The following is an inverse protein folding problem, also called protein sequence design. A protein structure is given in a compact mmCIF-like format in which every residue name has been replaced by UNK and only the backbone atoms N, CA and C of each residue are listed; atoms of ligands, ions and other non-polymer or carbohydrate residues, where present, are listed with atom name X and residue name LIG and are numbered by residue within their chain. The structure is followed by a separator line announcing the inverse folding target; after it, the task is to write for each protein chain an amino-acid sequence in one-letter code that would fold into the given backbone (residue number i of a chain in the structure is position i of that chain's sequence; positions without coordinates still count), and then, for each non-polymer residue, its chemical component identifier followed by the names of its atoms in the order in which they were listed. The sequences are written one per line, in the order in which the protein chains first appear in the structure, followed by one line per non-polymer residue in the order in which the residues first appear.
data_IF_019316814747
#
_entry.id   IF_019316814747
#
_cell.length_a   1.000
_cell.length_b   1.000
_cell.length_c   1.000
_cell.angle_alpha   90.00
_cell.angle_beta   90.00
_cell.angle_gamma   90.00
#
_symmetry.space_group_name_H-M   'P 1'
#
loop_
_entity.id
_entity.type
_entity.pdbx_description
1 polymer ?
#
# COMPACT_ATOMS: atom_id res chain seq x y z
N UNK A 1 -20.99 15.83 -1.13
CA UNK A 1 -20.49 15.04 -0.26
C UNK A 1 -20.09 13.73 -1.16
N UNK A 2 -18.76 13.17 -0.80
CA UNK A 2 -18.64 11.78 -1.24
C UNK A 2 -17.60 11.34 -0.25
N UNK A 3 -17.18 10.13 0.66
CA UNK A 3 -16.03 10.09 0.88
C UNK A 3 -15.97 8.90 0.43
N UNK A 4 -14.59 8.32 -0.25
CA UNK A 4 -14.01 7.73 -1.29
C UNK A 4 -13.18 6.87 -0.64
N UNK A 5 -13.20 5.61 -0.41
CA UNK A 5 -12.04 4.61 0.03
C UNK A 5 -11.43 4.16 -1.18
N UNK A 6 -10.17 4.14 -1.89
CA UNK A 6 -9.75 3.36 -2.83
C UNK A 6 -8.17 2.87 -2.08
N UNK A 7 -8.77 1.14 -2.66
CA UNK A 7 -7.85 0.14 -1.86
C UNK A 7 -7.74 -0.93 -2.73
N UNK A 8 -6.93 -1.60 -2.97
CA UNK A 8 -6.06 -3.01 -3.66
C UNK A 8 -7.06 -4.35 -3.48
N UNK A 9 -7.78 -4.82 -4.46
CA UNK A 9 -8.14 -6.10 -4.15
C UNK A 9 -7.28 -7.33 -3.72
N UNK A 10 -6.09 -7.45 -4.61
CA UNK A 10 -5.10 -8.38 -4.21
C UNK A 10 -3.72 -7.79 -3.18
N UNK A 11 -2.38 -7.94 -3.72
CA UNK A 11 -1.57 -7.85 -3.10
C UNK A 11 -0.75 -6.42 -3.50
N UNK A 12 -0.93 -5.91 -3.60
CA UNK A 12 -1.17 -4.28 -3.28
C UNK A 12 -0.45 -3.07 -4.28
N UNK A 13 0.28 -3.80 -5.21
CA UNK A 13 0.50 -2.92 -7.23
C UNK A 13 -0.46 -2.90 -7.72
N UNK A 14 -1.77 -2.68 -7.44
CA UNK A 14 -2.84 -2.46 -8.28
C UNK A 14 -2.75 -0.98 -9.19
N UNK A 15 -2.05 -0.01 -9.12
CA UNK A 15 -2.23 0.95 -9.67
C UNK A 15 -2.60 2.16 -9.10
N UNK A 16 -3.38 1.98 -7.45
CA UNK A 16 -4.15 3.01 -6.53
C UNK A 16 -3.66 4.26 -6.46
N UNK A 17 -2.32 4.24 -6.56
CA UNK A 17 -1.88 5.63 -6.73
C UNK A 17 -2.37 6.33 -7.87
N UNK A 18 -2.52 6.26 -9.15
CA UNK A 18 -2.54 6.76 -10.25
C UNK A 18 -3.76 7.16 -10.06
N UNK A 19 -5.08 6.12 -9.68
CA UNK A 19 -6.67 6.70 -9.27
C UNK A 19 -6.96 7.47 -8.70
N UNK A 20 -6.17 7.19 -7.23
CA UNK A 20 -5.84 8.61 -6.31
C UNK A 20 -5.95 9.84 -6.93
N UNK A 21 -4.22 9.83 -7.65
CA UNK A 21 -4.13 10.75 -8.53
C UNK A 21 -5.19 11.73 -9.19
N UNK A 22 -5.89 10.99 -10.26
CA UNK A 22 -6.74 10.97 -11.26
C UNK A 22 -8.20 12.01 -10.61
N UNK A 23 -8.42 10.91 -9.43
CA UNK A 23 -9.92 11.41 -8.32
C UNK A 23 -9.42 12.66 -7.99
N UNK A 24 -8.11 12.85 -7.54
CA UNK A 24 -7.47 14.06 -6.61
C UNK A 24 -7.97 15.57 -7.34
N UNK A 25 -8.10 15.67 -8.39
CA UNK A 25 -8.55 16.76 -8.90
C UNK A 25 -9.41 17.68 -8.32
N UNK A 26 -10.47 16.77 -7.95
CA UNK A 26 -11.95 17.23 -7.58
C UNK A 26 -11.98 16.97 -5.67
N UNK A 27 -10.97 16.59 -5.51
CA UNK A 27 -11.29 16.03 -3.78
C UNK A 27 -10.91 17.68 -2.79
N UNK A 28 -10.98 17.92 -2.16
CA UNK A 28 -10.80 18.98 -0.90
C UNK A 28 -9.67 18.31 -0.20
N UNK A 29 -9.54 16.89 0.21
CA UNK A 29 -9.12 16.48 1.31
C UNK A 29 -8.38 14.81 0.55
N UNK A 30 -7.10 14.21 0.68
CA UNK A 30 -6.66 12.90 0.28
C UNK A 30 -6.16 12.69 1.72
N UNK A 31 -6.22 11.52 2.20
CA UNK A 31 -5.71 10.75 3.72
C UNK A 31 -5.74 9.56 3.58
N UNK A 32 -3.93 9.58 3.45
CA UNK A 32 -3.12 8.39 4.11
C UNK A 32 -3.39 8.36 5.46
N UNK A 33 -4.09 6.68 5.81
CA UNK A 33 -4.74 6.13 6.63
C UNK A 33 -3.78 5.18 7.31
N UNK A 34 -3.31 4.42 7.21
CA UNK A 34 -2.15 3.05 7.16
C UNK A 34 -0.97 3.51 6.34
N UNK A 35 -0.39 1.70 7.00
CA UNK A 35 0.85 1.74 6.05
C UNK A 35 1.98 2.51 6.42
N UNK A 36 2.99 2.58 5.37
CA UNK A 36 4.26 3.69 6.16
C UNK A 36 5.28 3.70 4.93
N UNK A 37 6.56 3.52 4.81
CA UNK A 37 7.21 3.67 3.85
C UNK A 37 7.28 2.61 3.05
N UNK A 38 6.62 1.55 3.23
CA UNK A 38 6.46 0.00 2.64
C UNK A 38 5.76 -0.45 1.49
N UNK A 39 5.29 0.74 1.11
CA UNK A 39 4.48 0.90 -0.17
C UNK A 39 4.84 1.90 -0.95
N UNK A 40 4.93 2.28 -1.75
CA UNK A 40 4.88 3.79 -2.47
C UNK A 40 4.33 3.57 -4.16
N UNK A 41 3.58 4.80 -4.81
CA UNK A 41 3.29 4.58 -5.96
C UNK A 41 4.42 5.70 -6.86
N UNK A 42 4.49 5.36 -8.14
CA UNK A 42 4.88 6.60 -8.96
C UNK A 42 3.87 7.37 -9.36
N UNK A 43 4.03 8.89 -9.86
CA UNK A 43 3.40 9.47 -10.46
C UNK A 43 4.02 10.29 -11.20
N UNK A 44 3.76 10.35 -12.59
CA UNK A 44 4.48 10.99 -13.72
C UNK A 44 3.36 11.96 -14.15
N UNK A 45 3.81 13.23 -13.88
CA UNK A 45 3.20 14.07 -13.56
C UNK A 45 4.33 15.57 -14.63
N UNK A 46 3.86 17.02 -14.81
CA UNK A 46 4.42 18.23 -16.13
C UNK A 46 5.84 18.30 -15.10
N UNK A 47 5.93 17.94 -13.58
CA UNK A 47 7.52 18.35 -12.60
C UNK A 47 7.92 16.82 -12.61
N UNK A 48 8.25 15.84 -13.37
CA UNK A 48 8.39 15.17 -13.62
C UNK A 48 7.81 13.56 -13.31
N UNK A 49 8.87 12.31 -12.69
CA UNK A 49 8.30 11.14 -12.49
C UNK A 49 8.80 10.99 -10.70
N UNK A 50 8.20 11.08 -9.97
CA UNK A 50 8.15 11.08 -8.39
C UNK A 50 7.77 9.38 -7.99
N UNK A 51 8.39 9.03 -6.54
CA UNK A 51 8.22 7.65 -6.03
C UNK A 51 7.62 8.29 -4.68
N UNK A 52 6.33 8.39 -4.82
CA UNK A 52 5.56 8.87 -3.20
C UNK A 52 5.72 7.35 -2.34
N UNK A 53 5.89 7.27 -0.80
CA UNK A 53 5.76 6.43 -0.13
C UNK A 53 4.45 6.83 1.11
N UNK A 54 5.23 7.84 1.85
CA UNK A 54 4.31 8.92 2.58
C UNK A 54 3.14 9.73 2.62
N UNK A 55 4.04 10.67 1.24
CA UNK A 55 2.58 11.76 0.70
C UNK A 55 1.99 11.41 0.17
N UNK A 56 0.41 11.78 0.68
CA UNK A 56 -0.88 11.29 -0.08
C UNK A 56 -0.46 11.31 -1.78
N UNK A 57 -1.14 10.89 -2.62
CA UNK A 57 -1.40 10.97 -4.10
C UNK A 57 -1.39 13.02 -4.34
N UNK A 58 -2.44 13.40 -3.70
CA UNK A 58 -2.81 14.73 -3.74
C UNK A 58 -1.87 15.60 -3.41
N UNK A 59 -0.93 15.29 -3.44
CA UNK A 59 0.22 16.23 -2.80
C UNK A 59 0.93 17.43 -4.17
N UNK A 60 0.27 17.23 -5.23
CA UNK A 60 0.48 18.24 -6.58
C UNK A 60 -0.43 19.02 -6.39
N UNK A 61 -1.64 18.86 -5.99
CA UNK A 61 -2.67 19.89 -6.30
C UNK A 61 -3.00 20.96 -5.11
N UNK A 62 -2.40 22.31 -5.54
CA UNK A 62 -2.78 23.19 -4.31
C UNK A 62 -3.86 23.71 -3.49
N UNK A 63 -4.87 23.09 -4.09
CA UNK A 63 -6.04 23.35 -3.74
C UNK A 63 -6.13 22.06 -2.55
N UNK A 64 -5.97 21.27 -2.49
CA UNK A 64 -6.02 19.75 -1.70
C UNK A 64 -5.24 19.37 -0.79
N UNK A 65 -6.30 19.11 0.25
CA UNK A 65 -5.81 19.37 1.84
C UNK A 65 -5.43 17.36 1.58
N UNK A 66 -3.32 17.73 2.15
CA UNK A 66 -3.15 15.97 1.96
C UNK A 66 -2.83 15.82 3.45
N UNK A 67 -3.03 14.63 4.18
CA UNK A 67 -3.25 14.36 5.42
C UNK A 67 -2.49 12.98 5.93
N UNK A 68 -1.95 13.21 6.74
CA UNK A 68 -1.10 11.75 7.36
C UNK A 68 -1.68 11.53 8.88
N UNK A 69 -2.66 10.42 8.63
CA UNK A 69 -3.74 9.94 9.71
C UNK A 69 -3.04 9.18 11.19
N UNK A 70 -3.62 8.93 12.23
CA UNK A 70 -2.92 8.74 13.09
C UNK A 70 -2.85 7.14 12.76
N UNK A 71 -3.24 6.12 12.07
CA UNK A 71 -2.75 4.65 11.59
C UNK A 71 -1.53 4.73 10.70
N UNK A 72 -0.91 5.56 10.15
CA UNK A 72 0.42 5.83 9.66
C UNK A 72 1.51 5.22 10.17
N UNK A 73 2.58 4.65 9.96
CA UNK A 73 3.86 4.43 10.09
C UNK A 73 4.71 5.86 9.37
N UNK A 74 4.86 6.83 10.33
CA UNK A 74 5.44 7.89 9.94
C UNK A 74 7.05 7.70 10.15
N UNK A 75 7.77 7.45 9.12
CA UNK A 75 9.42 7.49 8.99
C UNK A 75 9.71 9.40 8.47
N UNK A 76 10.10 9.39 9.59
CA UNK A 76 10.42 10.99 8.90
C UNK A 76 11.62 11.03 8.38
N UNK A 77 12.65 10.46 8.29
CA UNK A 77 13.67 10.64 7.55
C UNK A 77 12.88 10.51 5.86
N UNK A 78 12.25 9.27 5.31
CA UNK A 78 10.91 9.78 4.15
C UNK A 78 10.25 10.26 3.69
N UNK A 79 10.13 10.84 4.99
CA UNK A 79 8.93 12.04 4.49
C UNK A 79 9.55 13.60 4.20
N UNK A 80 10.73 13.75 4.72
CA UNK A 80 11.33 14.92 4.69
C UNK A 80 11.84 14.42 3.10
N UNK A 81 12.82 13.55 2.61
CA UNK A 81 13.43 12.96 1.63
C UNK A 81 12.40 13.21 0.18
N UNK A 82 11.40 12.65 0.70
CA UNK A 82 9.81 13.04 -0.36
C UNK A 82 9.74 14.42 -0.62
N UNK A 83 9.34 15.46 0.63
CA UNK A 83 9.12 17.06 0.18
C UNK A 83 10.30 17.62 -0.17
N UNK A 84 11.38 17.45 0.44
CA UNK A 84 12.64 18.03 -0.09
C UNK A 84 12.46 17.78 -1.53
N UNK A 85 12.66 16.58 -2.14
CA UNK A 85 12.44 16.01 -3.45
C UNK A 85 11.13 16.80 -4.38
N UNK A 86 9.96 17.31 -3.73
CA UNK A 86 9.22 17.85 -4.67
C UNK A 86 9.34 19.49 -4.87
N UNK A 87 10.13 20.02 -3.74
CA UNK A 87 11.01 21.40 -3.52
C UNK A 87 12.12 21.33 -4.86
N UNK A 88 12.92 20.67 -4.72
CA UNK A 88 13.77 20.60 -5.33
C UNK A 88 13.34 20.17 -7.38
N UNK A 89 12.60 19.79 -7.37
CA UNK A 89 11.81 19.45 -9.16
C UNK A 89 10.46 21.00 -9.13
N UNK A 90 10.42 21.81 -8.20
CA UNK A 90 9.76 22.91 -8.38
C UNK A 90 7.86 22.38 -8.15
N UNK A 91 7.84 21.07 -7.34
CA UNK A 91 6.18 21.06 -7.55
C UNK A 91 5.59 21.98 -6.25
N UNK A 92 4.48 22.12 -6.55
CA UNK A 92 3.65 23.22 -5.62
C UNK A 92 3.85 22.90 -4.24
N UNK A 93 3.81 24.05 -4.22
CA UNK A 93 3.83 24.04 -2.01
C UNK A 93 2.66 22.74 -1.51
N UNK A 94 2.64 21.46 -0.99
CA UNK A 94 1.11 20.83 -0.71
C UNK A 94 0.82 21.58 0.67
N UNK A 95 -0.36 21.64 0.67
CA UNK A 95 -1.07 21.90 1.95
C UNK A 95 -1.19 20.40 2.64
N UNK A 96 -0.32 20.59 3.51
CA UNK A 96 -0.09 19.17 4.23
C UNK A 96 -0.55 19.03 5.51
N UNK A 97 -1.17 18.05 6.46
CA UNK A 97 -1.10 18.02 7.77
C UNK A 97 -0.88 16.63 8.38
N UNK A 98 -0.33 16.73 9.51
CA UNK A 98 0.40 15.53 10.20
C UNK A 98 -0.40 15.24 11.14
N UNK A 99 -1.12 14.39 11.61
CA UNK A 99 -1.84 13.88 13.24
C UNK A 99 -1.01 13.83 14.43
N UNK A 100 -1.46 14.96 15.17
CA UNK A 100 -0.55 14.60 16.54
C UNK A 100 -0.78 13.40 17.07
N UNK A 101 -1.62 12.61 16.99
CA UNK A 101 -1.44 11.40 17.02
C UNK A 101 -0.73 9.86 16.47
N UNK A 102 -0.46 10.47 15.64
CA UNK A 102 0.85 9.79 14.77
C UNK A 102 1.78 9.26 15.39
N UNK A 103 2.32 8.17 15.22
CA UNK A 103 3.71 7.50 15.73
C UNK A 103 4.37 7.67 14.40
N UNK A 104 6.26 7.69 15.10
CA UNK A 104 7.43 7.89 14.44
C UNK A 104 7.83 6.48 13.87
N UNK A 105 8.44 6.00 12.67
CA UNK A 105 9.05 5.02 12.84
C UNK A 105 10.87 5.58 13.33
N UNK A 106 11.20 4.50 14.59
CA UNK A 106 12.01 4.55 15.19
C UNK A 106 13.41 4.14 14.15
N UNK A 107 14.91 4.19 14.39
CA UNK A 107 15.65 3.70 13.89
C UNK A 107 15.71 2.43 13.96
N UNK A 108 15.49 1.73 15.86
CA UNK A 108 15.53 0.64 15.74
C UNK A 108 14.23 -0.50 15.03
N UNK A 109 13.56 0.55 14.78
CA UNK A 109 12.60 -0.65 14.30
C UNK A 109 13.14 -1.33 12.71
N UNK A 110 13.38 0.04 12.02
CA UNK A 110 14.14 -0.21 10.41
C UNK A 110 15.47 -1.70 10.93
N UNK A 111 16.16 -1.39 12.01
CA UNK A 111 17.51 -2.29 12.15
C UNK A 111 16.64 -3.86 12.44
N UNK A 112 15.72 -3.49 13.47
CA UNK A 112 15.31 -4.84 14.10
C UNK A 112 14.36 -5.85 12.83
N UNK A 113 13.76 -4.59 11.68
CA UNK A 113 12.85 -5.58 10.87
C UNK A 113 14.13 -6.17 9.83
N UNK A 114 15.28 -5.20 9.38
CA UNK A 114 16.39 -6.07 8.47
C UNK A 114 16.68 -7.55 9.63
N UNK A 115 17.46 -7.45 10.48
CA UNK A 115 18.17 -8.15 11.28
C UNK A 115 16.98 -9.63 11.96
N UNK A 116 15.52 -9.32 11.69
CA UNK A 116 14.99 -10.39 12.24
C UNK A 116 14.86 -11.23 10.16
N UNK A 117 14.99 -10.24 9.15
CA UNK A 117 14.49 -11.24 7.75
C UNK A 117 16.40 -11.87 7.38
N UNK A 118 17.40 -11.18 8.41
CA UNK A 118 18.63 -11.86 8.43
C UNK A 118 18.63 -13.08 8.35
N UNK A 119 18.31 -13.54 9.86
CA UNK A 119 17.92 -14.09 10.92
C UNK A 119 17.16 -15.40 10.34
N UNK A 120 16.35 -15.36 9.72
CA UNK A 120 15.26 -16.08 9.23
C UNK A 120 16.38 -16.47 7.46
N UNK A 121 16.43 -15.86 7.02
CA UNK A 121 17.26 -16.23 5.73
C UNK A 121 16.49 -16.65 4.67
N UNK A 122 16.34 -18.19 4.50
CA UNK A 122 15.45 -18.75 3.53
C UNK A 122 13.89 -18.96 3.77
N UNK A 123 13.66 -18.68 5.08
CA UNK A 123 12.54 -18.47 5.34
C UNK A 123 11.96 -16.83 5.63
N UNK A 124 12.60 -16.14 5.50
CA UNK A 124 12.34 -14.81 5.07
C UNK A 124 10.77 -14.26 4.50
N UNK A 125 10.21 -13.27 5.40
CA UNK A 125 9.12 -12.91 5.14
C UNK A 125 8.74 -12.25 3.60
N UNK A 126 9.82 -11.46 3.24
CA UNK A 126 10.13 -10.47 2.17
C UNK A 126 9.65 -9.06 2.58
N UNK A 127 10.51 -8.59 3.69
CA UNK A 127 9.80 -7.43 4.22
C UNK A 127 10.71 -6.31 3.49
N UNK A 128 9.81 -5.24 3.37
CA UNK A 128 10.70 -3.58 2.51
C UNK A 128 11.66 -3.37 4.37
N UNK A 129 11.93 -3.85 4.60
CA UNK A 129 13.37 -3.42 5.68
C UNK A 129 12.95 -1.57 6.33
N UNK A 130 11.91 -1.56 5.60
CA UNK A 130 11.21 -0.29 6.42
C UNK A 130 10.97 0.25 7.81
N UNK A 131 11.06 -1.00 8.77
CA UNK A 131 11.14 -1.27 10.26
C UNK A 131 9.28 -1.25 10.65
N UNK A 132 8.44 -1.93 9.67
CA UNK A 132 6.57 -1.59 9.50
C UNK A 132 6.42 -2.82 10.93
N UNK A 133 6.84 -3.71 10.37
CA UNK A 133 6.33 -4.55 11.80
C UNK A 133 6.90 -4.46 13.13
N UNK A 134 8.24 -4.08 13.24
CA UNK A 134 8.59 -3.51 15.10
C UNK A 134 7.88 -2.34 15.26
N UNK A 135 7.19 -1.20 14.21
CA UNK A 135 6.82 -0.69 14.35
C UNK A 135 5.22 -0.60 14.94
N UNK A 136 4.66 -1.33 14.70
CA UNK A 136 3.07 -1.54 14.28
C UNK A 136 3.44 -2.92 15.98
N UNK A 137 4.09 -3.16 16.05
CA UNK A 137 4.35 -4.18 16.99
C UNK A 137 4.37 -3.71 18.16
N UNK A 138 5.67 -2.19 18.36
CA UNK A 138 5.74 -1.07 19.66
C UNK A 138 4.48 -0.54 19.72
N UNK A 139 3.20 -0.06 19.10
CA UNK A 139 2.46 0.24 18.87
C UNK A 139 1.16 -0.75 19.41
N UNK A 140 1.19 -1.84 18.99
CA UNK A 140 0.33 -2.62 19.66
C UNK A 140 0.79 -2.80 21.47
N UNK A 141 2.07 -2.71 21.84
CA UNK A 141 3.03 -2.69 23.13
C UNK A 141 2.65 -1.64 23.71
N UNK A 142 2.12 -0.60 23.18
CA UNK A 142 2.13 0.93 23.75
C UNK A 142 3.64 1.55 24.01
N UNK A 143 4.15 1.21 23.70
CA UNK A 143 5.62 1.59 23.73
C UNK A 143 6.80 2.70 22.51
N UNK A 144 5.39 3.05 21.66
CA UNK A 144 5.60 3.77 20.74
C UNK A 144 5.62 5.32 20.92
N UNK A 145 6.34 6.01 19.67
CA UNK A 145 6.29 7.77 20.33
C UNK A 145 5.45 8.11 19.57
N UNK A 146 4.84 9.41 19.58
CA UNK A 146 3.45 9.82 18.96
C UNK A 146 4.38 11.14 18.40
N UNK A 147 4.74 11.77 17.25
CA UNK A 147 4.09 12.98 16.95
C UNK A 147 3.96 14.57 17.66
N UNK A 148 2.90 14.24 18.71
CA UNK A 148 2.65 15.07 19.76
C UNK A 148 3.99 14.95 20.64
N UNK A 149 4.54 13.97 20.84
CA UNK A 149 5.62 13.64 22.42
C UNK A 149 6.52 14.59 21.66
N UNK A 150 7.19 14.56 20.46
CA UNK A 150 8.66 15.20 19.65
C UNK A 150 8.89 16.54 20.07
N UNK A 151 7.78 17.51 20.31
CA UNK A 151 8.23 18.62 21.23
C UNK A 151 8.40 18.53 22.54
N UNK A 152 8.19 17.43 23.24
CA UNK A 152 8.56 16.84 24.42
C UNK A 152 9.59 16.04 24.85
N UNK A 153 10.90 17.19 25.22
CA UNK A 153 12.33 16.00 25.18
C UNK A 153 12.39 15.24 26.19
N UNK A 154 11.68 15.16 27.42
CA UNK A 154 11.81 14.47 28.83
C UNK A 154 10.71 13.37 28.72
N UNK A 155 9.17 13.90 27.79
CA UNK A 155 8.82 12.91 27.23
C UNK A 155 9.04 12.03 26.72
N UNK A 156 9.94 12.18 25.74
CA UNK A 156 11.04 11.14 24.60
C UNK A 156 11.95 10.54 25.35
N UNK A 157 12.35 11.09 25.95
CA UNK A 157 13.40 10.47 26.58
C UNK A 157 12.49 9.14 27.57
N UNK A 158 11.64 9.87 28.60
CA UNK A 158 10.91 8.45 29.44
C UNK A 158 10.64 7.63 28.42
N UNK A 159 9.88 7.76 27.29
CA UNK A 159 9.23 6.42 26.34
C UNK A 159 10.73 5.73 25.97
N UNK A 160 11.85 6.38 25.56
CA UNK A 160 12.43 5.11 24.96
C UNK A 160 13.58 4.52 25.90
N UNK A 161 13.82 4.78 27.19
CA UNK A 161 14.12 4.39 28.28
C UNK A 161 12.97 3.31 28.76
N UNK A 162 11.92 3.30 28.14
CA UNK A 162 10.99 2.09 28.82
C UNK A 162 11.40 0.77 27.56
N UNK A 163 11.41 1.60 26.35
CA UNK A 163 10.96 0.95 25.35
C UNK A 163 12.59 -0.24 24.70
N UNK A 164 13.84 0.64 24.84
CA UNK A 164 14.93 0.33 24.24
C UNK A 164 15.30 -0.91 25.22
N UNK A 165 15.42 -0.89 26.66
CA UNK A 165 15.90 -2.45 27.11
C UNK A 165 15.25 -3.34 26.51
N UNK A 166 14.40 -3.87 26.40
CA UNK A 166 13.63 -4.79 25.59
C UNK A 166 14.49 -5.11 24.00
N UNK A 167 14.29 -4.24 23.47
CA UNK A 167 14.98 -4.07 22.18
C UNK A 167 16.64 -4.46 22.30
N UNK A 168 17.45 -3.72 22.84
CA UNK A 168 18.51 -4.08 22.99
C UNK A 168 18.96 -5.55 23.78
N UNK A 169 18.01 -6.07 24.73
CA UNK A 169 18.19 -7.99 24.53
C UNK A 169 18.59 -8.04 23.52
N UNK A 170 17.13 -8.09 22.64
CA UNK A 170 16.91 -8.74 21.09
C UNK A 170 18.07 -8.32 20.13
N UNK A 171 18.48 -7.46 20.08
CA UNK A 171 19.57 -6.70 19.29
C UNK A 171 21.17 -7.54 19.94
N UNK A 172 21.93 -7.50 20.96
CA UNK A 172 22.49 -8.09 20.98
C UNK A 172 22.84 -9.81 21.51
N UNK A 173 21.54 -10.53 22.20
CA UNK A 173 21.31 -11.58 22.46
C UNK A 173 20.85 -12.31 21.31
N UNK A 174 19.86 -12.14 20.47
CA UNK A 174 19.15 -12.97 19.71
C UNK A 174 20.08 -12.45 18.11
N UNK A 175 20.13 -11.38 17.81
CA UNK A 175 20.61 -10.86 16.62
C UNK A 175 22.02 -10.58 17.05
N UNK A 176 22.81 -10.72 18.03
CA UNK A 176 24.68 -10.39 17.79
C UNK A 176 25.06 -8.88 17.77
N UNK A 177 24.25 -7.53 17.39
CA UNK A 177 24.20 -6.68 17.10
C UNK A 177 24.44 -5.41 18.34
N UNK A 178 25.27 -4.55 17.72
CA UNK A 178 25.43 -3.81 18.89
C UNK A 178 24.06 -3.08 19.18
N UNK A 179 23.94 -2.33 20.51
CA UNK A 179 23.24 -1.46 21.08
C UNK A 179 22.93 -0.22 20.86
N UNK A 180 21.79 0.31 20.78
CA UNK A 180 21.74 1.50 20.54
C UNK A 180 21.50 2.48 21.42
N UNK A 181 22.00 4.06 21.37
CA UNK A 181 22.17 4.98 22.27
C UNK A 181 20.86 5.94 22.20
N UNK A 182 20.36 6.34 23.28
CA UNK A 182 18.44 6.36 23.62
C UNK A 182 19.13 8.68 22.88
N UNK A 183 20.33 8.95 23.62
CA UNK A 183 20.78 10.90 23.36
C UNK A 183 21.18 10.60 21.49
N UNK A 184 21.36 9.65 21.03
CA UNK A 184 21.60 9.31 19.46
C UNK A 184 20.23 9.38 18.56
N UNK A 185 19.27 8.83 19.18
CA UNK A 185 17.85 8.72 19.25
C UNK A 185 17.18 10.16 19.08
N UNK A 186 17.12 10.65 20.50
CA UNK A 186 16.52 11.96 20.23
C UNK A 186 17.33 12.97 19.66
N UNK A 187 18.58 13.23 19.69
CA UNK A 187 19.21 14.18 18.90
C UNK A 187 18.88 13.92 17.35
N UNK A 188 18.60 12.84 16.64
CA UNK A 188 18.26 12.73 15.30
C UNK A 188 16.79 13.24 15.11
N UNK A 189 15.61 12.65 16.17
CA UNK A 189 14.39 13.34 15.91
C UNK A 189 14.04 14.40 16.76
N UNK A 190 14.60 15.21 17.26
CA UNK A 190 15.14 16.74 17.70
C UNK A 190 15.30 17.30 16.71
N UNK A 191 16.15 16.91 15.47
CA UNK A 191 16.27 17.62 14.69
C UNK A 191 15.24 17.42 13.39
N UNK A 192 14.64 16.54 12.96
CA UNK A 192 13.77 15.97 12.48
C UNK A 192 12.30 16.41 12.75
N UNK A 193 12.04 16.64 14.14
CA UNK A 193 10.87 17.33 14.68
C UNK A 193 10.70 19.24 14.09
N UNK A 194 11.22 19.22 14.68
CA UNK A 194 11.70 21.08 14.94
C UNK A 194 11.29 21.70 12.87
N UNK A 195 11.55 21.14 12.16
CA UNK A 195 10.39 21.26 10.86
C UNK A 195 9.05 20.70 10.86
N UNK A 196 8.59 19.78 11.62
CA UNK A 196 7.48 19.15 11.33
C UNK A 196 6.06 19.83 12.11
N UNK A 197 6.71 20.74 12.84
CA UNK A 197 5.58 21.86 14.03
C UNK A 197 4.59 22.16 13.24
N UNK A 198 5.04 23.02 12.14
CA UNK A 198 3.70 24.12 10.64
C UNK A 198 2.90 22.82 10.62
N UNK A 199 2.96 21.04 10.39
CA UNK A 199 2.23 20.53 9.54
C UNK A 199 1.04 19.61 11.32
N UNK A 200 1.86 19.68 11.69
CA UNK A 200 1.18 19.08 12.82
C UNK A 200 -0.58 19.74 13.23
N UNK A 201 -1.38 18.79 13.53
CA UNK A 201 -2.95 19.52 13.85
C UNK A 201 -3.50 17.92 14.55
N UNK A 202 -4.26 18.40 14.72
CA UNK A 202 -5.45 17.77 15.77
C UNK A 202 -6.35 17.09 14.26
N UNK A 203 -6.00 15.80 13.69
CA UNK A 203 -6.14 15.65 12.15
C UNK A 203 -7.85 15.01 11.94
N UNK A 204 -7.98 14.13 13.71
CA UNK A 204 -10.04 13.94 13.67
C UNK A 204 -10.29 15.09 13.65
N UNK A 205 -10.22 15.93 14.35
CA UNK A 205 -11.12 17.56 14.18
C UNK A 205 -11.17 17.50 12.79
N UNK A 206 -10.13 18.28 12.71
CA UNK A 206 -9.97 18.17 11.12
C UNK A 206 -11.02 17.55 9.82
N UNK A 207 -11.18 16.53 9.79
CA UNK A 207 -11.53 15.32 8.88
C UNK A 207 -13.12 15.22 9.38
N UNK A 208 -13.33 15.71 10.54
CA UNK A 208 -15.24 15.39 11.30
C UNK A 208 -15.14 16.77 10.85
N UNK A 209 -14.61 18.35 10.97
CA UNK A 209 -15.11 19.28 10.15
C UNK A 209 -14.94 19.17 9.00
N UNK A 210 -14.38 18.86 8.51
CA UNK A 210 -14.91 18.35 7.26
C UNK A 210 -16.07 17.93 6.43
N UNK A 211 -16.17 16.51 7.03
CA UNK A 211 -17.38 16.04 6.97
C UNK A 211 -18.56 16.62 7.34
N UNK A 212 -18.80 17.69 8.36
CA UNK A 212 -19.91 18.21 8.48
C UNK A 212 -20.51 19.69 7.36
N UNK A 213 -19.11 19.67 6.53
CA UNK A 213 -19.12 21.09 5.66
C UNK A 213 -19.34 20.10 4.58
N UNK A 214 -19.15 18.78 4.25
CA UNK A 214 -20.16 18.27 2.84
C UNK A 214 -18.85 17.85 2.12
N UNK A 215 -17.83 18.45 3.00
CA UNK A 215 -16.04 17.85 2.12
C UNK A 215 -15.88 16.51 1.23
N UNK A 216 -15.45 17.02 -0.22
CA UNK A 216 -15.01 15.77 -0.86
C UNK A 216 -13.82 14.78 -0.10
N UNK A 217 -13.47 13.91 0.16
CA UNK A 217 -12.17 13.20 0.75
C UNK A 217 -11.95 11.89 0.40
N UNK A 218 -10.99 11.71 -0.15
CA UNK A 218 -10.42 10.47 -0.83
C UNK A 218 -9.58 9.60 0.23
N UNK A 219 -10.11 8.63 0.82
CA UNK A 219 -9.13 7.64 1.69
C UNK A 219 -8.00 6.59 0.95
N UNK A 220 -7.29 7.11 1.14
CA UNK A 220 -5.82 6.53 -0.30
C UNK A 220 -5.01 5.50 0.94
N UNK A 221 -5.51 3.86 0.50
CA UNK A 221 -5.19 3.01 0.66
C UNK A 221 -3.69 2.34 0.05
N UNK A 222 -3.47 1.64 1.39
CA UNK A 222 -1.79 1.06 0.83
C UNK A 222 -2.02 -0.43 0.46
N UNK A 223 -0.95 -1.02 0.09
CA UNK A 223 -1.26 -2.52 -0.33
C UNK A 223 -2.15 -3.08 -0.20
N UNK A 224 -2.80 -4.18 -0.66
CA UNK A 224 -4.33 -4.69 -1.45
C UNK A 224 -4.69 -5.76 -0.21
N UNK A 225 -6.21 -6.30 -0.20
CA UNK A 225 -7.00 -7.18 0.77
C UNK A 225 -6.01 -8.54 1.30
N UNK A 226 -4.92 -9.47 -0.07
CA UNK A 226 -4.81 -10.15 0.47
C UNK A 226 -3.27 -10.01 1.44
N UNK A 227 -2.33 -8.90 1.63
CA UNK A 227 -1.66 -8.31 2.83
C UNK A 227 -2.13 -8.09 4.15
N UNK A 228 -3.34 -8.05 4.19
CA UNK A 228 -3.95 -8.16 5.31
C UNK A 228 -3.47 -8.77 6.48
N UNK A 229 -3.24 -8.21 7.89
CA UNK A 229 -2.85 -9.13 8.74
C UNK A 229 -3.93 -10.13 9.09
N UNK A 230 -5.06 -9.97 8.90
CA UNK A 230 -6.37 -10.72 9.56
C UNK A 230 -7.04 -11.80 8.83
N UNK A 231 -6.99 -10.87 7.53
CA UNK A 231 -7.91 -11.17 6.24
C UNK A 231 -6.91 -12.01 5.00
N UNK A 232 -5.45 -11.54 5.15
CA UNK A 232 -4.49 -11.85 4.30
C UNK A 232 -3.86 -13.13 4.29
N UNK A 233 -2.93 -13.26 3.57
CA UNK A 233 -2.24 -14.56 3.38
C UNK A 233 -1.25 -14.75 4.22
N UNK A 234 -1.70 -15.63 5.78
CA UNK A 234 -0.65 -14.94 7.01
C UNK A 234 0.50 -16.02 6.26
N UNK A 235 1.89 -16.07 6.89
CA UNK A 235 2.53 -15.13 7.25
C UNK A 235 3.07 -14.02 6.17
N UNK A 236 2.88 -13.94 5.17
CA UNK A 236 3.37 -12.86 4.18
C UNK A 236 2.40 -11.70 4.09
N UNK A 237 2.30 -11.27 5.09
CA UNK A 237 1.11 -9.37 5.28
C UNK A 237 2.26 -9.13 5.59
N UNK A 238 1.17 -7.51 5.49
CA UNK A 238 1.84 -6.33 6.17
C UNK A 238 1.29 -6.61 7.55
N UNK A 239 2.09 -5.30 8.69
CA UNK A 239 0.91 -4.88 9.50
C UNK A 239 0.29 -4.22 10.07
N UNK A 240 -0.46 -3.58 8.99
CA UNK A 240 -1.56 -3.02 9.11
C UNK A 240 -2.50 -3.36 8.23
N UNK A 241 -3.92 -3.52 8.56
CA UNK A 241 -5.17 -3.68 8.37
C UNK A 241 -4.87 -3.14 6.82
N UNK A 242 -5.26 -3.35 5.73
CA UNK A 242 -5.32 -3.01 4.32
C UNK A 242 -6.50 -2.71 3.45
N UNK A 243 -7.58 -3.04 4.38
CA UNK A 243 -8.62 -3.05 4.12
C UNK A 243 -9.38 -1.25 4.12
N UNK A 244 -10.17 -1.24 3.63
CA UNK A 244 -11.40 0.14 3.20
C UNK A 244 -12.33 0.29 4.56
N UNK A 245 -12.55 -1.07 5.16
CA UNK A 245 -13.03 -0.37 6.62
C UNK A 245 -11.81 -0.42 7.73
N UNK A 246 -10.89 -0.05 7.65
CA UNK A 246 -9.85 -0.12 8.51
C UNK A 246 -9.18 1.54 8.37
N UNK A 247 -10.06 1.89 7.07
CA UNK A 247 -9.64 4.06 6.97
C UNK A 247 -10.45 4.56 8.12
N UNK A 248 -11.96 4.01 8.59
CA UNK A 248 -12.61 4.80 9.52
C UNK A 248 -11.78 4.54 10.85
N UNK A 249 -10.95 3.81 11.27
CA UNK A 249 -9.80 3.69 12.20
C UNK A 249 -8.52 4.17 12.17
N UNK A 250 -7.86 4.39 11.40
CA UNK A 250 -6.66 4.61 10.65
C UNK A 250 -7.18 6.52 10.25
N UNK A 251 -7.89 6.90 10.19
CA UNK A 251 -8.16 8.09 9.52
C UNK A 251 -9.05 9.23 10.77
N UNK A 252 -9.81 8.06 11.70
CA UNK A 252 -10.32 9.02 12.69
C UNK A 252 -11.78 9.78 12.26
N UNK A 253 -12.65 8.83 11.31
CA UNK A 253 -14.08 8.98 10.46
C UNK A 253 -14.90 8.05 11.12
N UNK A 254 -16.27 8.13 11.20
CA UNK A 254 -17.45 7.29 11.21
C UNK A 254 -17.48 6.31 10.09
N UNK A 255 -17.72 4.95 10.71
CA UNK A 255 -17.68 4.23 9.63
C UNK A 255 -18.94 4.24 8.40
N UNK A 256 -19.80 4.97 8.61
CA UNK A 256 -21.33 5.36 7.98
C UNK A 256 -20.59 6.22 7.38
N UNK A 257 -19.49 7.11 7.51
CA UNK A 257 -19.37 8.21 5.99
C UNK A 257 -18.89 7.70 5.19
N UNK A 258 -17.94 6.36 5.15
CA UNK A 258 -17.48 5.96 3.99
C UNK A 258 -19.02 5.25 2.93
N UNK A 259 -19.05 5.76 1.86
CA UNK A 259 -20.19 5.80 1.26
C UNK A 259 -19.96 5.29 -0.23
N UNK A 260 -18.40 5.25 -0.73
CA UNK A 260 -18.05 4.78 -1.95
C UNK A 260 -16.86 4.12 -1.69
N UNK A 261 -16.81 2.41 -2.01
CA UNK A 261 -15.42 2.03 -1.63
C UNK A 261 -15.06 1.49 -3.23
N UNK A 262 -13.92 2.29 -4.11
CA UNK A 262 -13.37 2.02 -5.27
C UNK A 262 -11.90 0.73 -5.24
N UNK A 263 -12.21 -0.49 -5.37
CA UNK A 263 -11.13 -1.59 -5.24
C UNK A 263 -10.74 -1.61 -6.70
N UNK A 264 -9.10 -1.30 -6.28
CA UNK A 264 -8.60 -1.78 -7.64
C UNK A 264 -7.78 -2.76 -8.16
N UNK A 265 -7.87 -3.62 -9.20
CA UNK A 265 -7.15 -4.46 -9.68
C UNK A 265 -6.54 -4.61 -10.59
N UNK A 266 -6.01 -5.42 -11.23
CA UNK A 266 -4.89 -5.19 -12.56
C UNK A 266 -5.86 -6.67 -13.18
N UNK A 267 -5.80 -6.21 -14.69
CA UNK A 267 -5.82 -7.15 -15.60
C UNK A 267 -5.12 -8.76 -15.76
N UNK A 268 -4.31 -8.78 -14.75
CA UNK A 268 -3.08 -9.80 -14.94
C UNK A 268 -3.04 -9.89 -13.23
N UNK A 269 -2.34 -10.69 -12.83
CA UNK A 269 -2.06 -10.67 -10.99
C UNK A 269 -0.58 -10.82 -10.74
N UNK A 270 -0.06 -9.45 -10.17
CA UNK A 270 1.46 -9.14 -9.70
C UNK A 270 1.69 -9.34 -8.06
N UNK A 271 2.76 -9.35 -8.11
CA UNK A 271 2.82 -10.09 -5.94
C UNK A 271 4.32 -9.65 -5.80
N UNK A 272 4.41 -8.59 -4.65
CA UNK A 272 5.87 -8.05 -3.99
C UNK A 272 5.99 -9.42 -3.28
N UNK A 273 7.15 -9.65 -3.24
CA UNK A 273 7.72 -10.55 -1.51
C UNK A 273 7.01 -11.70 -2.06
N UNK A 274 7.66 -12.42 -0.74
CA UNK A 274 7.05 -14.18 -0.93
C UNK A 274 5.68 -14.62 -0.27
N UNK A 275 5.28 -15.55 -0.66
CA UNK A 275 4.18 -16.47 0.09
C UNK A 275 3.30 -16.93 -1.43
N UNK A 276 2.55 -18.26 -1.34
CA UNK A 276 1.58 -18.39 -2.78
C UNK A 276 1.44 -17.37 -3.29
N UNK A 277 0.86 -17.41 -4.58
CA UNK A 277 0.82 -16.99 -5.71
C UNK A 277 0.48 -18.32 -6.78
N UNK A 278 -0.65 -18.36 -6.72
CA UNK A 278 -1.86 -19.32 -7.82
C UNK A 278 -1.86 -19.57 -9.15
N UNK A 279 -1.60 -18.68 -9.59
CA UNK A 279 -1.47 -17.91 -10.94
C UNK A 279 -0.45 -17.96 -11.39
N UNK A 280 0.60 -17.69 -10.58
CA UNK A 280 2.29 -17.60 -11.34
C UNK A 280 3.02 -17.90 -12.43
N UNK A 281 3.25 -17.29 -13.31
CA UNK A 281 3.92 -17.65 -14.03
C UNK A 281 5.83 -17.51 -14.12
N UNK A 282 5.94 -18.60 -14.26
CA UNK A 282 7.56 -18.64 -14.52
C UNK A 282 8.01 -18.58 -15.69
N UNK A 283 9.22 -18.46 -15.92
CA UNK A 283 10.10 -18.62 -17.39
C UNK A 283 9.92 -17.64 -17.74
N UNK A 284 9.95 -17.58 -19.71
CA UNK A 284 9.38 -16.57 -20.41
C UNK A 284 8.29 -16.04 -20.33
N UNK A 285 7.10 -16.53 -20.40
CA UNK A 285 5.72 -16.08 -20.24
C UNK A 285 6.11 -15.08 -18.95
N UNK A 286 6.14 -15.02 -17.86
CA UNK A 286 6.11 -14.42 -17.22
C UNK A 286 7.45 -13.16 -17.05
N UNK A 287 7.96 -13.45 -17.60
CA UNK A 287 9.16 -12.24 -17.88
C UNK A 287 8.80 -11.50 -18.91
N UNK A 288 8.33 -11.60 -19.88
CA UNK A 288 7.65 -10.79 -21.46
C UNK A 288 6.32 -10.14 -20.53
N UNK A 289 5.55 -10.99 -19.68
CA UNK A 289 4.52 -10.10 -19.40
C UNK A 289 4.62 -8.71 -17.94
N UNK A 290 5.96 -9.41 -17.36
CA UNK A 290 6.56 -8.24 -16.38
C UNK A 290 7.64 -7.62 -17.18
N UNK A 291 7.95 -7.41 -18.54
CA UNK A 291 8.49 -6.44 -19.23
C UNK A 291 7.53 -5.29 -19.61
N UNK A 292 6.33 -5.95 -19.94
CA UNK A 292 5.33 -4.97 -20.42
C UNK A 292 4.74 -4.24 -18.98
N UNK A 293 4.38 -4.63 -18.33
CA UNK A 293 3.84 -4.30 -17.17
C UNK A 293 3.53 -2.60 -16.88
N UNK A 294 2.80 -2.19 -17.62
CA UNK A 294 2.86 -0.89 -17.38
C UNK A 294 3.99 -0.09 -17.33
N UNK A 295 3.96 1.41 -17.08
CA UNK A 295 4.84 2.25 -18.25
C UNK A 295 6.42 2.32 -17.69
N UNK A 296 6.48 1.23 -17.27
CA UNK A 296 8.26 1.01 -16.88
C UNK A 296 8.31 -1.21 -15.83
N UNK A 297 7.47 -1.28 -16.30
CA UNK A 297 7.43 -2.93 -16.15
C UNK A 297 7.09 -3.27 -14.30
N UNK A 298 7.46 -4.60 -14.21
CA UNK A 298 6.76 -5.05 -12.78
C UNK A 298 7.96 -4.61 -12.01
N UNK A 299 8.68 -4.17 -11.60
CA UNK A 299 9.48 -3.88 -10.52
C UNK A 299 9.65 -2.70 -9.70
N UNK A 300 9.98 -3.30 -8.19
CA UNK A 300 9.95 -2.14 -7.58
C UNK A 300 10.16 -0.66 -7.46
N UNK A 301 9.76 0.41 -8.00
CA UNK A 301 9.64 1.54 -7.57
C UNK A 301 11.41 2.00 -7.31
N UNK A 302 11.75 1.65 -5.88
CA UNK A 302 13.46 2.18 -5.64
C UNK A 302 14.09 0.71 -5.43
N UNK A 303 14.01 -0.44 -5.52
CA UNK A 303 14.58 -1.47 -5.29
C UNK A 303 14.66 -2.12 -6.72
N UNK A 304 14.05 -1.79 -7.92
CA UNK A 304 14.05 -2.34 -8.74
C UNK A 304 13.68 -3.63 -9.25
N UNK A 305 13.53 -4.70 -7.87
CA UNK A 305 13.40 -5.88 -7.69
C UNK A 305 12.09 -6.67 -8.69
N UNK A 306 12.39 -7.48 -9.67
CA UNK A 306 11.16 -7.90 -10.25
C UNK A 306 10.19 -8.50 -9.12
N UNK A 307 9.13 -8.01 -9.75
CA UNK A 307 7.80 -8.62 -8.96
C UNK A 307 7.24 -9.95 -9.25
N UNK A 308 6.81 -10.72 -8.75
CA UNK A 308 5.92 -12.03 -9.66
C UNK A 308 4.68 -11.35 -10.26
N UNK A 309 4.56 -12.27 -11.25
CA UNK A 309 3.08 -12.13 -12.24
C UNK A 309 2.83 -13.10 -12.80
N UNK A 310 1.39 -13.45 -12.67
CA UNK A 310 0.98 -14.13 -13.11
C UNK A 310 -0.65 -14.14 -13.99
N UNK A 311 -1.11 -14.68 -14.37
CA UNK A 311 -2.70 -14.59 -15.19
C UNK A 311 -3.74 -13.60 -13.87
N UNK A 312 -4.96 -13.09 -14.29
CA UNK A 312 -5.69 -12.70 -13.83
C UNK A 312 -6.67 -13.83 -12.65
N UNK A 313 -6.55 -13.48 -11.41
CA UNK A 313 -7.29 -14.45 -10.48
C UNK A 313 -8.39 -13.92 -9.93
N UNK A 314 -9.55 -14.44 -10.58
CA UNK A 314 -10.71 -13.84 -10.21
C UNK A 314 -10.87 -14.55 -8.85
N UNK A 315 -10.51 -15.74 -8.60
CA UNK A 315 -11.00 -16.40 -6.84
C UNK A 315 -10.59 -15.51 -6.16
N UNK A 316 -9.18 -14.95 -6.09
CA UNK A 316 -8.47 -13.69 -5.16
C UNK A 316 -9.32 -12.24 -5.24
N UNK A 317 -9.34 -12.02 -7.01
CA UNK A 317 -9.66 -10.64 -6.79
C UNK A 317 -11.24 -10.83 -6.70
N UNK A 318 -11.95 -12.18 -6.17
CA UNK A 318 -13.38 -11.74 -5.87
C UNK A 318 -13.38 -11.80 -4.15
N UNK A 319 -12.40 -12.51 -4.16
CA UNK A 319 -12.41 -12.44 -2.53
C UNK A 319 -11.79 -11.15 -1.86
N UNK A 320 -10.81 -10.85 -2.34
CA UNK A 320 -10.62 -9.32 -1.65
C UNK A 320 -12.01 -8.04 -2.05
N UNK A 321 -12.41 -7.98 -2.92
CA UNK A 321 -13.78 -7.54 -3.54
C UNK A 321 -14.40 -7.56 -2.40
N UNK A 322 -15.01 -8.31 -2.00
CA UNK A 322 -15.94 -8.90 -1.49
C UNK A 322 -16.16 -8.26 0.21
N UNK A 323 -14.50 -8.25 0.46
CA UNK A 323 -14.25 -8.52 1.64
C UNK A 323 -13.94 -6.73 2.05
N UNK A 324 -14.27 -6.07 1.04
CA UNK A 324 -13.83 -4.88 1.34
C UNK A 324 -15.42 -3.19 0.90
N UNK A 325 -16.34 -5.05 0.99
CA UNK A 325 -17.55 -4.26 0.39
C UNK A 325 -17.23 -3.17 -0.93
N UNK A 326 -16.88 -3.46 -1.79
CA UNK A 326 -16.35 -2.60 -3.24
C UNK A 326 -18.00 -2.43 -3.93
N UNK A 327 -18.28 -1.04 -3.97
CA UNK A 327 -19.03 -0.34 -4.93
C UNK A 327 -18.88 -0.34 -5.95
N UNK A 328 -17.80 0.06 -5.90
CA UNK A 328 -16.74 0.11 -7.52
C UNK A 328 -15.39 -1.02 -7.90
N UNK A 329 -15.60 -0.96 -9.03
CA UNK A 329 -13.89 -1.44 -9.47
C UNK A 329 -13.24 -1.08 -10.47
N UNK A 330 -11.86 -0.54 -10.58
CA UNK A 330 -11.18 -0.50 -11.03
C UNK A 330 -10.22 -1.79 -11.84
N UNK A 331 -10.70 -2.21 -13.12
CA UNK A 331 -9.61 -2.55 -13.76
C UNK A 331 -8.49 -2.11 -14.40
N UNK A 332 -7.25 -1.96 -13.93
CA UNK A 332 -5.79 -1.15 -14.51
C UNK A 332 -4.90 -2.10 -15.57
N UNK A 333 -4.55 -1.36 -16.42
CA UNK A 333 -3.22 -2.17 -17.44
C UNK A 333 -4.24 -3.01 -17.98
N UNK A 334 -5.17 -2.79 -18.91
CA UNK A 334 -5.86 -3.98 -19.57
C UNK A 334 -4.82 -3.92 -21.21
N UNK A 335 -4.11 -2.73 -21.47
CA UNK A 335 -3.19 -2.53 -21.99
C UNK A 335 -1.88 -3.48 -22.49
N UNK A 336 -1.84 -3.99 -21.41
CA UNK A 336 -0.73 -4.77 -21.34
C UNK A 336 -0.91 -6.57 -21.67
N UNK A 337 -2.73 -7.06 -21.80
CA UNK A 337 -2.60 -7.95 -22.16
C UNK A 337 -2.86 -7.71 -23.58
N UNK A 338 -2.54 -6.80 -24.65
CA UNK A 338 -2.81 -6.21 -26.05
C UNK A 338 -2.33 -7.30 -27.03
N UNK A 339 -1.02 -7.85 -26.94
CA UNK A 339 0.01 -8.59 -27.56
C UNK A 339 -0.41 -10.09 -27.40
N UNK A 340 -1.38 -10.36 -26.74
CA UNK A 340 -1.54 -12.08 -26.30
C UNK A 340 -2.91 -12.60 -27.53
N UNK A 341 -2.49 -13.52 -28.14
CA UNK A 341 -3.72 -14.59 -29.28
C UNK A 341 -4.63 -15.24 -28.17
N UNK A 342 -4.31 -15.90 -26.89
CA UNK A 342 -5.40 -15.76 -26.04
C UNK A 342 -4.99 -15.72 -24.51
N UNK A 343 -5.83 -15.51 -23.90
CA UNK A 343 -5.90 -14.88 -22.35
C UNK A 343 -6.64 -15.77 -21.55
N UNK A 344 -5.54 -16.59 -20.63
CA UNK A 344 -6.03 -17.22 -19.44
C UNK A 344 -6.31 -16.59 -17.94
N UNK A 345 -8.08 -16.64 -17.75
CA UNK A 345 -8.56 -16.22 -16.76
C UNK A 345 -8.83 -17.51 -15.48
N UNK A 346 -8.20 -17.39 -14.05
CA UNK A 346 -8.54 -18.95 -13.27
C UNK A 346 -9.77 -18.08 -12.44
N UNK A 347 -11.00 -19.29 -12.89
CA UNK A 347 -11.94 -19.46 -12.61
C UNK A 347 -12.38 -19.92 -11.36
N UNK A 348 -11.24 -21.19 -10.93
CA UNK A 348 -11.58 -22.04 -9.65
C UNK A 348 -10.01 -22.45 -9.35
N UNK A 349 -9.92 -22.58 -8.04
CA UNK A 349 -8.92 -23.48 -7.71
C UNK A 349 -9.49 -25.15 -7.62
N UNK A 350 -8.05 -26.27 -8.33
CA UNK A 350 -8.06 -27.77 -7.87
C UNK A 350 -7.28 -27.90 -6.38
N UNK A 351 -7.90 -28.00 -5.61
CA UNK A 351 -7.33 -28.28 -4.36
C UNK A 351 -7.28 -29.78 -4.13
N UNK A 352 -6.55 -30.60 -4.17
CA UNK A 352 -6.36 -31.81 -4.07
C UNK A 352 -7.62 -32.99 -4.59
N UNK A 353 -7.79 -32.09 -5.79
CA UNK A 353 -8.79 -33.34 -6.76
C UNK A 353 -10.13 -32.51 -6.79
N UNK A 354 -10.22 -31.41 -5.86
CA UNK A 354 -11.90 -30.52 -5.47
C UNK A 354 -11.48 -29.03 -5.90
N UNK A 355 -12.85 -29.14 -6.61
CA UNK A 355 -13.02 -27.46 -7.86
C UNK A 355 -13.39 -26.37 -6.70
N UNK A 356 -12.66 -25.74 -6.32
CA UNK A 356 -12.88 -24.62 -4.94
C UNK A 356 -13.26 -23.07 -6.00
N UNK A 357 -14.26 -22.13 -5.46
CA UNK A 357 -14.27 -21.10 -6.01
C UNK A 357 -14.47 -19.43 -4.77
N UNK A 358 -13.99 -20.15 -3.75
CA UNK A 358 -14.13 -19.51 -2.64
C UNK A 358 -12.54 -19.57 -2.52
N UNK A 359 -12.03 -18.35 -1.59
CA UNK A 359 -10.78 -18.20 -1.42
C UNK A 359 -9.78 -19.15 -0.45
N UNK A 360 -9.38 -19.95 -0.48
CA UNK A 360 -8.88 -21.01 0.47
C UNK A 360 -7.75 -20.08 0.98
N UNK A 361 -7.26 -21.24 2.30
CA UNK A 361 -6.24 -20.62 3.76
C UNK A 361 -5.80 -22.23 4.41
N UNK A 362 -4.77 -21.24 4.78
CA UNK A 362 -3.53 -21.89 4.83
C UNK A 362 -2.71 -23.04 4.19
N UNK A 363 -2.97 -24.65 4.23
CA UNK A 363 -2.22 -25.40 3.55
C UNK A 363 -3.15 -25.62 2.36
N UNK A 364 -4.44 -25.39 2.28
CA UNK A 364 -5.15 -25.73 1.15
C UNK A 364 -4.95 -24.70 0.08
N UNK A 365 -4.58 -23.56 0.41
CA UNK A 365 -3.66 -22.14 -0.76
C UNK A 365 -2.37 -22.91 -1.44
N UNK A 366 -1.65 -23.34 -0.52
CA UNK A 366 -0.13 -23.88 -0.64
C UNK A 366 -0.20 -24.80 -2.16
N UNK A 367 -1.22 -26.13 -2.22
CA UNK A 367 -1.32 -27.08 -2.80
C UNK A 367 -2.07 -26.33 -3.84
N UNK A 368 -2.83 -25.73 -4.16
CA UNK A 368 -4.06 -24.69 -4.74
C UNK A 368 -3.30 -24.74 -6.11
N UNK A 369 -4.22 -25.12 -7.09
CA UNK A 369 -3.41 -25.10 -8.84
C UNK A 369 -4.99 -24.93 -9.20
N UNK A 370 -4.22 -23.65 -9.89
CA UNK A 370 -5.31 -22.65 -11.31
C UNK A 370 -6.19 -23.38 -12.18
N UNK A 371 -7.60 -23.51 -12.10
CA UNK A 371 -8.25 -23.76 -13.23
C UNK A 371 -8.71 -22.81 -14.00
N UNK A 372 -8.15 -22.95 -15.30
CA UNK A 372 -8.71 -21.52 -16.37
C UNK A 372 -9.61 -21.86 -17.51
N UNK A 373 -9.84 -20.42 -17.73
CA UNK A 373 -10.79 -20.47 -18.43
C UNK A 373 -10.16 -19.63 -19.51
N UNK A 374 -10.20 -19.55 -21.29
CA UNK A 374 -9.52 -19.18 -22.12
C UNK A 374 -10.47 -18.71 -22.96
N UNK A 375 -10.28 -16.61 -22.94
CA UNK A 375 -10.60 -16.35 -23.94
C UNK A 375 -10.31 -15.75 -25.08
N UNK A 376 -10.48 -14.81 -26.14
CA UNK A 376 -9.53 -14.83 -27.13
C UNK A 376 -8.98 -13.16 -26.94
N UNK A 377 -7.46 -12.73 -26.83
CA UNK A 377 -6.93 -11.94 -26.98
C UNK A 377 -7.07 -10.76 -28.46
N UNK A 378 -6.57 -9.72 -28.28
CA UNK A 378 -7.16 -8.65 -29.09
C UNK A 378 -5.60 -8.12 -30.05
N UNK A 379 -4.67 -8.71 -30.18
CA UNK A 379 -3.87 -8.54 -30.78
C UNK A 379 -3.14 -6.82 -31.18
N UNK A 380 -3.83 -5.96 -30.75
CA UNK A 380 -3.87 -4.52 -31.29
C UNK A 380 -3.49 -3.75 -29.80
N UNK A 381 -2.80 -2.26 -30.07
CA UNK A 381 -2.47 -1.59 -28.50
C UNK A 381 -3.85 -0.48 -28.24
N UNK A 382 -4.21 -0.67 -27.07
CA UNK A 382 -5.26 -0.21 -26.29
C UNK A 382 -5.06 0.90 -25.44
N UNK A 383 -4.12 1.50 -25.43
CA UNK A 383 -3.41 2.43 -24.02
C UNK A 383 -3.77 3.68 -24.79
N UNK A 384 -3.95 4.14 -25.61
CA UNK A 384 -4.73 5.55 -26.34
C UNK A 384 -6.34 5.42 -26.49
N UNK A 385 -6.64 4.69 -25.89
CA UNK A 385 -8.30 4.29 -26.35
C UNK A 385 -8.67 5.47 -24.93
N UNK A 386 -9.88 6.00 -24.87
CA UNK A 386 -10.53 7.07 -23.52
C UNK A 386 -12.11 6.31 -23.92
N UNK A 387 -12.86 5.94 -24.74
CA UNK A 387 -14.09 5.52 -24.58
C UNK A 387 -14.35 4.19 -24.73
N UNK A 388 -15.23 3.88 -24.09
CA UNK A 388 -15.13 1.95 -23.73
C UNK A 388 -15.73 1.37 -25.01
N UNK A 389 -16.75 1.62 -26.06
CA UNK A 389 -17.18 1.33 -26.93
C UNK A 389 -16.13 1.15 -27.99
N UNK A 390 -14.60 1.79 -28.06
CA UNK A 390 -13.75 2.12 -28.78
C UNK A 390 -12.84 0.64 -28.83
N UNK A 391 -13.03 0.00 -27.61
CA UNK A 391 -12.13 -1.38 -27.64
C UNK A 391 -12.53 -2.15 -28.16
N UNK A 392 -11.05 -3.18 -28.80
CA UNK A 392 -11.91 -4.08 -30.06
C UNK A 392 -13.14 -5.42 -28.81
N UNK A 393 -13.84 -5.63 -29.91
CA UNK A 393 -14.89 -6.37 -28.99
C UNK A 393 -13.74 -7.52 -28.07
N UNK A 394 -13.32 -8.29 -28.59
CA UNK A 394 -12.45 -9.27 -27.47
C UNK A 394 -11.62 -8.62 -26.34
N UNK A 395 -11.32 -7.35 -26.06
CA UNK A 395 -11.20 -6.55 -24.43
C UNK A 395 -12.11 -6.44 -23.98
N UNK A 396 -13.33 -5.80 -24.59
CA UNK A 396 -14.81 -5.78 -24.00
C UNK A 396 -15.04 -7.37 -22.98
N UNK A 397 -15.06 -8.05 -24.40
CA UNK A 397 -15.61 -9.34 -23.51
C UNK A 397 -14.75 -10.12 -22.25
N UNK A 398 -13.32 -9.24 -22.45
CA UNK A 398 -12.34 -9.77 -21.34
C UNK A 398 -13.15 -9.12 -20.21
N UNK A 399 -13.15 -7.89 -20.44
CA UNK A 399 -13.67 -6.51 -19.13
C UNK A 399 -14.61 -7.05 -18.53
N UNK A 400 -16.26 -7.67 -19.65
CA UNK A 400 -17.66 -8.01 -19.03
C UNK A 400 -17.26 -9.57 -18.60
N UNK A 401 -16.26 -10.13 -18.37
CA UNK A 401 -16.21 -11.40 -17.93
C UNK A 401 -15.15 -11.71 -16.36
N UNK A 402 -14.67 -10.49 -16.16
CA UNK A 402 -13.78 -10.30 -15.14
C UNK A 402 -14.70 -9.95 -14.36
N UNK A 403 -15.87 -8.77 -14.84
CA UNK A 403 -17.23 -8.40 -13.94
C UNK A 403 -18.01 -9.40 -13.79
N UNK A 404 -18.52 -9.93 -14.08
CA UNK A 404 -19.61 -11.46 -14.18
C UNK A 404 -18.88 -11.90 -13.09
#
# INVERSE_FOLDING_TARGET
MMITAITGANWGDEGKGKITDSLAVDADFVVRFQGGANAGHTVINPHGKFALHLLPSGVFYPNVTNVIAPGVALDLDVFWDELDELQQRNAPEPKLKVSDRAQVVLPYHRLLDGYEEERLAGASFGSTKRGIAPFYADKALKVGIRVSDLTDPDRMRNQLERALPAKDILMTGLYGKDRMSIDAIIDSLTTLSTRLTSYICDTTVLLHDAIKADKNILLEGQLGALRDPEHGIHPFTTSSSTLAGYACVGAGIPPYAIEKVIVVTKAYSSCVGAGPFVTELPGADGDELRERGGDAGEYGATTGRPRRVGWFDAVATKYGVRLQGATDVVLSLVDVLGYLDEIPICTAYDVNGETVTDFPVGRALDVAKPVYETMPGWKSDVSEIREYDELPSAARDYVEKVES
#
